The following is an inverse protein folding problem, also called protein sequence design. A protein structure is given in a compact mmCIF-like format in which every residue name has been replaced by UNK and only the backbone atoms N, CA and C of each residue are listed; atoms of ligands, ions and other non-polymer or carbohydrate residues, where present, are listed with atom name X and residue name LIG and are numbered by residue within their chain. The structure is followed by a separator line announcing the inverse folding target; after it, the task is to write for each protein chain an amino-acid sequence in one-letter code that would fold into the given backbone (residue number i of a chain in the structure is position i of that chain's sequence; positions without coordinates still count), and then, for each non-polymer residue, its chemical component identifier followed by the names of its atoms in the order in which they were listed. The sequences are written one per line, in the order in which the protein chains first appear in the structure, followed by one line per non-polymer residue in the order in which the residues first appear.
data_IF_581429068759
#
_entry.id   IF_581429068759
#
_cell.length_a   1.000
_cell.length_b   1.000
_cell.length_c   1.000
_cell.angle_alpha   90.00
_cell.angle_beta   90.00
_cell.angle_gamma   90.00
#
_symmetry.space_group_name_H-M   'P 1'
#
loop_
_entity.id
_entity.type
_entity.pdbx_description
1 polymer ?
#
# COMPACT_ATOMS: atom_id res chain seq x y z
N UNK A 1 -5.11 -4.74 -23.90
CA UNK A 1 -4.75 -3.24 -24.34
C UNK A 1 -3.76 -2.27 -23.03
N UNK A 2 -3.73 -2.90 -21.91
CA UNK A 2 -2.40 -2.39 -21.33
C UNK A 2 -0.80 -3.05 -21.89
N UNK A 3 -0.62 -4.12 -22.29
CA UNK A 3 0.04 -4.91 -22.51
C UNK A 3 0.93 -4.56 -24.27
N UNK A 4 -0.14 -4.09 -24.91
CA UNK A 4 -0.11 -3.25 -26.41
C UNK A 4 0.02 -1.58 -26.08
N UNK A 5 -0.60 -0.90 -25.36
CA UNK A 5 0.28 0.31 -24.82
C UNK A 5 1.45 0.24 -24.05
N UNK A 6 2.04 -0.85 -23.23
CA UNK A 6 3.55 -1.07 -22.66
C UNK A 6 4.37 -1.56 -24.37
N UNK A 7 4.19 -2.33 -25.02
CA UNK A 7 4.91 -2.45 -26.34
C UNK A 7 5.43 -0.80 -27.29
N UNK A 8 3.88 -0.27 -27.60
CA UNK A 8 4.05 0.95 -28.01
C UNK A 8 4.98 2.28 -27.60
N UNK A 9 4.39 2.64 -26.52
CA UNK A 9 4.45 3.65 -25.34
C UNK A 9 5.84 3.41 -24.71
N UNK A 10 6.07 2.09 -24.24
CA UNK A 10 7.37 1.80 -23.15
C UNK A 10 8.56 2.47 -23.15
N UNK A 11 8.76 3.80 -22.35
CA UNK A 11 10.12 4.50 -22.50
C UNK A 11 10.92 3.55 -21.61
N UNK A 12 10.93 2.29 -20.90
CA UNK A 12 12.16 1.47 -20.76
C UNK A 12 11.55 0.41 -21.14
N UNK A 13 12.66 -0.98 -22.09
CA UNK A 13 12.26 -1.96 -22.56
C UNK A 13 12.46 -3.01 -21.00
N UNK A 14 11.31 -3.66 -20.56
CA UNK A 14 11.43 -4.63 -19.84
C UNK A 14 12.93 -5.19 -19.31
N UNK A 15 13.86 -5.38 -20.36
CA UNK A 15 15.01 -5.99 -20.44
C UNK A 15 16.12 -5.27 -20.05
N UNK A 16 15.73 -4.09 -20.19
CA UNK A 16 16.86 -2.92 -19.20
C UNK A 16 16.71 -2.39 -18.05
N UNK A 17 15.79 -3.20 -17.19
CA UNK A 17 15.43 -2.99 -15.80
C UNK A 17 16.55 -3.53 -14.84
N UNK A 18 16.66 -2.41 -14.11
CA UNK A 18 18.23 -2.88 -12.86
C UNK A 18 17.78 -2.99 -11.60
N UNK A 19 18.31 -3.79 -10.85
CA UNK A 19 18.23 -4.13 -9.89
C UNK A 19 17.72 -3.16 -8.86
N UNK A 20 17.95 -2.06 -9.41
CA UNK A 20 17.50 -0.78 -8.32
C UNK A 20 15.74 -0.76 -8.86
N UNK A 21 15.33 -0.77 -9.88
CA UNK A 21 14.36 -0.54 -10.07
C UNK A 21 13.19 -1.17 -9.47
N UNK A 22 13.67 -2.61 -9.74
CA UNK A 22 13.13 -3.65 -8.97
C UNK A 22 12.39 -3.23 -7.54
N UNK A 23 13.89 -2.56 -6.82
CA UNK A 23 13.94 -2.77 -5.27
C UNK A 23 12.77 -1.37 -5.41
N UNK A 24 13.03 -0.74 -6.33
CA UNK A 24 12.05 0.79 -5.90
C UNK A 24 10.57 0.33 -5.87
N UNK A 25 10.46 -0.14 -6.59
CA UNK A 25 8.59 -0.73 -7.25
C UNK A 25 8.29 -1.43 -5.67
N UNK A 26 9.16 -2.43 -5.74
CA UNK A 26 8.47 -2.84 -4.46
C UNK A 26 8.86 -2.37 -3.08
N UNK A 27 9.44 -1.56 -2.51
CA UNK A 27 9.10 -0.65 -2.04
C UNK A 27 7.84 0.02 -1.83
N UNK A 28 8.23 0.80 -3.13
CA UNK A 28 6.64 1.85 -3.23
C UNK A 28 5.44 0.81 -3.30
N UNK A 29 5.78 -0.22 -3.95
CA UNK A 29 4.25 -1.23 -4.13
C UNK A 29 3.83 -1.62 -1.82
N UNK A 30 5.19 -1.64 -1.67
CA UNK A 30 4.96 -1.83 -0.43
C UNK A 30 4.37 -0.83 1.03
N UNK A 31 4.92 0.35 0.65
CA UNK A 31 4.33 1.57 1.13
C UNK A 31 3.25 1.65 0.47
N UNK A 32 2.54 1.53 -0.20
CA UNK A 32 1.07 1.19 -0.96
C UNK A 32 0.34 1.00 -0.09
N UNK A 33 0.25 -0.76 -0.68
CA UNK A 33 -0.67 -1.62 0.67
C UNK A 33 -0.57 -1.13 2.14
N UNK A 34 0.31 -0.76 2.71
CA UNK A 34 0.46 -0.35 3.72
C UNK A 34 -0.25 1.25 4.57
N UNK A 35 -0.39 1.83 3.28
CA UNK A 35 -0.97 3.27 3.10
C UNK A 35 -2.47 3.40 3.02
N UNK A 36 -3.00 2.22 1.94
CA UNK A 36 -4.22 1.53 2.08
C UNK A 36 -4.80 1.16 2.84
N UNK A 37 -4.56 -0.15 3.01
CA UNK A 37 -4.58 -1.33 4.20
C UNK A 37 -4.70 -1.00 5.82
N UNK A 38 -3.83 -0.64 6.16
CA UNK A 38 -3.37 -0.41 7.62
C UNK A 38 -3.11 1.18 8.01
N UNK A 39 -3.35 2.50 7.25
CA UNK A 39 -3.02 3.32 7.59
C UNK A 39 -4.17 4.22 8.38
N UNK A 40 -4.32 4.91 9.29
CA UNK A 40 -5.21 5.82 9.95
C UNK A 40 -5.50 6.73 9.04
N UNK A 41 -4.72 7.35 7.89
CA UNK A 41 -5.25 8.54 7.01
C UNK A 41 -6.40 8.00 6.20
N UNK A 42 -5.96 6.99 5.91
CA UNK A 42 -7.17 6.38 5.14
C UNK A 42 -8.06 5.55 5.02
N UNK A 43 -9.06 5.81 6.34
CA UNK A 43 -9.96 5.12 7.33
C UNK A 43 -10.89 5.66 6.62
N UNK A 44 -11.19 7.13 6.36
CA UNK A 44 -12.04 7.39 5.73
C UNK A 44 -12.92 6.98 4.43
N UNK A 45 -11.53 6.49 3.42
CA UNK A 45 -11.85 5.79 2.16
C UNK A 45 -12.53 4.39 2.37
N UNK A 46 -11.84 3.92 3.60
CA UNK A 46 -12.26 2.27 3.72
C UNK A 46 -13.74 2.40 4.04
N UNK A 47 -14.40 3.72 4.98
CA UNK A 47 -15.80 3.27 5.96
C UNK A 47 -16.54 4.04 5.21
N UNK A 48 -15.51 4.55 3.69
CA UNK A 48 -16.93 5.13 2.45
C UNK A 48 -17.55 3.98 1.73
N UNK A 49 -17.04 2.89 1.80
CA UNK A 49 -17.25 1.68 0.98
C UNK A 49 -18.09 0.86 1.84
N UNK A 50 -18.18 0.96 3.22
CA UNK A 50 -18.99 0.11 4.16
C UNK A 50 -20.63 0.94 4.03
N UNK A 51 -21.49 -0.17 4.80
CA UNK A 51 -22.70 0.69 4.77
C UNK A 51 -22.99 0.34 6.24
N UNK A 52 -23.36 1.76 6.95
CA UNK A 52 -23.97 1.76 8.29
C UNK A 52 -24.95 1.28 8.60
N UNK A 53 -25.47 0.07 9.10
CA UNK A 53 -26.23 -0.86 9.88
C UNK A 53 -26.33 -0.58 11.67
N UNK A 54 -27.84 0.00 11.92
CA UNK A 54 -28.20 0.42 12.63
C UNK A 54 -28.26 -1.09 13.64
N UNK A 55 -27.73 -1.26 14.85
CA UNK A 55 -28.29 -2.83 15.24
C UNK A 55 -28.28 -2.45 16.89
N UNK A 56 -29.38 -2.20 16.98
CA UNK A 56 -29.98 -1.50 18.41
C UNK A 56 -29.58 -0.27 18.89
N UNK A 57 -28.76 0.19 19.90
CA UNK A 57 -28.55 1.52 20.10
C UNK A 57 -27.26 2.21 19.78
N UNK A 58 -26.56 1.10 19.04
CA UNK A 58 -25.45 1.59 18.38
C UNK A 58 -25.38 1.28 16.75
N UNK A 59 -24.45 1.56 15.60
CA UNK A 59 -24.05 1.69 14.60
C UNK A 59 -22.94 0.26 13.96
N UNK A 60 -23.25 -0.56 13.86
CA UNK A 60 -21.97 -1.29 13.43
C UNK A 60 -21.67 -0.94 11.75
N UNK A 61 -20.81 -0.91 10.84
CA UNK A 61 -19.86 -1.38 9.85
C UNK A 61 -20.30 -2.27 9.56
N UNK A 62 -21.12 -2.65 8.18
CA UNK A 62 -21.46 -4.46 7.75
C UNK A 62 -20.88 -3.76 6.51
N UNK A 63 -20.52 -4.86 5.40
CA UNK A 63 -20.33 -5.13 4.19
C UNK A 63 -21.47 -4.76 3.04
N UNK A 64 -21.46 -4.39 2.13
CA UNK A 64 -22.58 -4.39 1.01
C UNK A 64 -22.94 -5.36 0.79
N UNK A 65 -24.22 -5.89 1.14
CA UNK A 65 -24.49 -7.09 0.10
C UNK A 65 -24.21 -7.53 -1.31
N UNK A 66 -24.39 -6.46 -2.30
CA UNK A 66 -24.17 -6.64 -3.68
C UNK A 66 -23.76 -5.62 -4.27
N UNK A 67 -22.90 -5.50 -4.96
CA UNK A 67 -22.75 -4.24 -6.31
C UNK A 67 -21.22 -3.74 -5.95
N UNK A 68 -20.64 -2.96 -7.51
CA UNK A 68 -19.42 -2.64 -6.83
C UNK A 68 -18.65 -2.71 -5.89
N UNK A 69 -19.48 -1.65 -4.67
CA UNK A 69 -18.87 -1.16 -3.53
C UNK A 69 -18.11 -2.46 -2.74
N UNK A 70 -18.84 -3.54 -3.34
CA UNK A 70 -18.72 -4.83 -1.91
C UNK A 70 -16.91 -5.77 -2.85
N UNK A 71 -17.01 -5.29 -4.20
CA UNK A 71 -16.18 -5.51 -4.40
C UNK A 71 -14.82 -4.63 -4.17
N UNK A 72 -14.81 -3.32 -4.07
CA UNK A 72 -13.81 -2.42 -3.88
C UNK A 72 -13.71 -2.80 -2.13
N UNK A 73 -14.63 -2.75 -1.41
CA UNK A 73 -14.15 -2.91 0.22
C UNK A 73 -13.94 -4.30 0.35
N UNK A 74 -13.89 -5.60 -0.80
CA UNK A 74 -13.10 -6.84 -0.32
C UNK A 74 -11.98 -6.77 -0.65
N UNK A 75 -11.63 -5.54 -1.51
CA UNK A 75 -10.09 -5.47 -2.33
C UNK A 75 -9.56 -4.72 -1.64
N UNK A 76 -9.60 -3.60 -0.58
CA UNK A 76 -9.10 -2.92 0.61
C UNK A 76 -9.24 -3.59 1.73
N UNK A 77 -9.96 -4.87 1.78
CA UNK A 77 -9.76 -5.80 3.15
C UNK A 77 -8.61 -6.82 3.29
N UNK A 78 -7.94 -6.77 1.80
CA UNK A 78 -7.19 -7.79 1.69
C UNK A 78 -6.13 -7.67 1.34
N UNK A 79 -5.23 -7.62 2.37
CA UNK A 79 -3.97 -7.01 1.67
C UNK A 79 -3.09 -7.78 0.58
N UNK A 80 -3.51 -9.00 0.47
CA UNK A 80 -2.72 -9.47 -0.61
C UNK A 80 -3.40 -9.06 -1.98
N UNK A 81 -4.70 -9.35 -2.06
CA UNK A 81 -5.32 -8.75 -2.97
C UNK A 81 -5.17 -7.33 -4.04
N UNK A 82 -5.01 -6.52 -2.59
CA UNK A 82 -4.57 -5.01 -3.35
C UNK A 82 -3.46 -5.07 -3.63
N UNK A 83 -2.43 -5.53 -2.81
CA UNK A 83 -0.86 -5.76 -3.03
C UNK A 83 -0.75 -6.27 -4.77
N UNK A 84 -1.29 -7.18 -5.20
CA UNK A 84 -1.47 -7.67 -6.69
C UNK A 84 -1.85 -6.30 -7.07
N UNK A 85 -2.80 -5.73 -7.10
CA UNK A 85 -3.12 -4.52 -7.65
C UNK A 85 -2.38 -2.88 -7.70
N UNK A 86 -1.96 -3.14 -7.04
CA UNK A 86 -0.98 -1.96 -6.21
C UNK A 86 0.13 -1.93 -6.98
N UNK A 87 0.82 -3.23 -7.19
CA UNK A 87 1.85 -3.60 -7.98
C UNK A 87 1.72 -3.32 -9.38
N UNK A 88 0.75 -3.87 -10.26
CA UNK A 88 0.81 -3.82 -11.10
C UNK A 88 0.33 -2.36 -11.87
N UNK A 89 -0.19 -1.44 -10.65
CA UNK A 89 -0.89 -0.57 -11.20
C UNK A 89 0.68 0.82 -11.13
N UNK A 90 2.02 0.21 -9.78
CA UNK A 90 3.28 0.73 -10.21
C UNK A 90 3.94 0.27 -10.87
N UNK A 91 3.94 -0.63 -11.53
CA UNK A 91 5.03 -1.31 -12.97
C UNK A 91 4.02 -0.10 -14.11
N UNK A 92 2.66 -0.19 -14.51
CA UNK A 92 2.58 0.05 -15.41
C UNK A 92 2.68 1.40 -15.22
N UNK A 93 2.68 2.71 -14.43
CA UNK A 93 2.84 3.75 -14.51
C UNK A 93 4.34 4.30 -14.76
N UNK A 94 5.20 3.31 -13.89
CA UNK A 94 6.48 3.69 -14.02
C UNK A 94 7.20 3.16 -15.67
N UNK A 95 6.54 2.45 -16.20
CA UNK A 95 7.35 2.17 -17.98
C UNK A 95 6.45 3.01 -18.66
N UNK A 96 5.56 3.48 -18.19
CA UNK A 96 4.78 4.61 -19.47
C UNK A 96 4.86 6.15 -19.08
N UNK A 97 5.44 6.52 -18.08
CA UNK A 97 5.79 8.10 -17.75
C UNK A 97 6.79 8.46 -17.34
N UNK A 98 7.85 9.24 -17.72
CA UNK A 98 8.61 9.89 -16.89
C UNK A 98 8.43 10.55 -15.42
N UNK A 99 7.37 11.01 -15.19
CA UNK A 99 6.96 11.79 -13.88
C UNK A 99 6.66 10.62 -12.86
N UNK A 100 6.26 9.41 -13.29
CA UNK A 100 5.77 8.57 -12.71
C UNK A 100 7.03 7.81 -11.70
N UNK A 101 8.45 7.90 -12.00
CA UNK A 101 9.75 7.96 -10.98
C UNK A 101 9.48 8.79 -9.64
N UNK A 102 9.20 10.21 -10.05
CA UNK A 102 9.06 10.85 -8.27
C UNK A 102 8.27 10.72 -7.28
N UNK A 103 6.94 10.23 -7.61
CA UNK A 103 5.81 9.35 -6.76
C UNK A 103 6.37 7.55 -6.17
N UNK A 104 7.10 7.22 -6.96
CA UNK A 104 7.80 5.86 -6.98
C UNK A 104 8.85 6.14 -5.85
N UNK A 105 9.77 7.14 -6.23
CA UNK A 105 10.76 7.31 -5.48
C UNK A 105 10.53 8.03 -4.05
N UNK A 106 9.71 9.25 -4.21
CA UNK A 106 9.09 9.20 -2.75
C UNK A 106 8.35 8.25 -1.83
N UNK A 107 7.47 7.32 -2.62
CA UNK A 107 6.81 6.41 -1.70
C UNK A 107 8.25 4.78 -1.21
N UNK A 108 9.00 4.99 -2.21
CA UNK A 108 10.01 3.83 -1.85
C UNK A 108 11.04 4.53 -0.19
N UNK A 109 11.22 6.07 -0.24
CA UNK A 109 12.12 6.27 0.55
C UNK A 109 11.48 6.26 1.74
N UNK A 110 9.60 6.64 1.77
CA UNK A 110 8.89 6.57 2.88
C UNK A 110 8.99 5.89 3.60
N UNK A 111 9.08 4.18 2.99
CA UNK A 111 8.95 2.96 3.14
C UNK A 111 10.12 2.60 3.94
N UNK A 112 11.23 2.92 3.37
CA UNK A 112 12.36 3.00 3.79
C UNK A 112 12.52 4.14 5.46
N UNK A 113 12.19 4.70 5.40
CA UNK A 113 11.88 5.91 6.77
C UNK A 113 11.21 5.41 7.71
N UNK A 114 10.28 5.05 7.37
CA UNK A 114 8.74 4.49 8.32
C UNK A 114 9.71 3.05 9.17
N UNK A 115 10.53 2.21 8.10
CA UNK A 115 10.45 0.72 8.45
C UNK A 115 11.92 1.22 9.67
N UNK A 116 12.98 2.53 9.16
CA UNK A 116 13.82 2.86 10.54
C UNK A 116 13.45 3.37 11.60
N UNK A 117 12.01 4.07 11.39
CA UNK A 117 11.27 4.66 12.96
C UNK A 117 10.90 3.33 13.89
N UNK A 118 10.37 2.13 12.62
CA UNK A 118 9.61 1.08 13.88
C UNK A 118 10.61 0.53 14.04
N UNK A 119 12.08 0.62 13.41
CA UNK A 119 13.17 -0.48 14.61
C UNK A 119 13.82 0.70 15.47
N UNK A 120 13.70 1.65 15.68
CA UNK A 120 14.35 2.56 16.44
C UNK A 120 13.27 2.56 17.89
N UNK A 121 12.36 2.67 17.49
CA UNK A 121 11.32 1.94 18.41
C UNK A 121 11.14 0.71 18.98
N UNK A 122 11.24 -0.36 18.56
CA UNK A 122 11.74 -1.62 18.75
C UNK A 122 12.78 -1.53 19.52
N UNK A 123 13.59 -0.97 19.93
CA UNK A 123 15.21 -0.88 20.18
C UNK A 123 14.69 0.02 21.66
N UNK A 124 14.38 0.88 21.31
CA UNK A 124 14.25 1.72 22.33
C UNK A 124 12.73 0.77 23.28
N UNK A 125 12.06 0.32 23.05
CA UNK A 125 10.82 -0.36 24.37
C UNK A 125 11.69 -1.50 24.93
N UNK A 126 12.55 -2.23 23.63
CA UNK A 126 13.37 -3.54 24.68
C UNK A 126 14.27 -3.10 25.92
N UNK A 127 15.00 -2.16 25.32
CA UNK A 127 15.85 -1.25 26.64
C UNK A 127 15.06 -0.91 27.63
N UNK A 128 14.12 -0.71 27.37
CA UNK A 128 12.94 0.16 28.31
C UNK A 128 12.47 -1.32 29.14
N UNK A 129 12.24 -2.32 29.07
CA UNK A 129 11.56 -3.48 29.21
C UNK A 129 12.54 -4.53 29.79
N UNK A 130 13.84 -4.26 29.87
CA UNK A 130 15.32 -4.58 30.03
C UNK A 130 15.58 -4.39 31.45
N UNK A 131 14.88 -2.62 31.54
CA UNK A 131 15.20 -1.78 32.75
C UNK A 131 14.68 -2.18 33.49
N UNK A 132 13.34 -2.21 33.61
CA UNK A 132 11.83 -2.55 34.34
C UNK A 132 12.47 -4.14 35.18
N UNK A 133 13.19 -5.09 34.21
CA UNK A 133 12.98 -6.50 34.71
C UNK A 133 14.33 -6.49 35.67
N UNK A 134 15.52 -5.48 36.02
CA UNK A 134 16.84 -5.60 36.49
C UNK A 134 16.69 -4.77 37.71
N UNK A 135 15.43 -3.70 37.90
CA UNK A 135 14.49 -3.49 39.34
C UNK A 135 14.10 -4.23 40.06
#
# INVERSE_FOLDING_TARGET
MAAIILETEARIPLAELELVDYVLITLATWRLVRLFVYDAITKFIREQFWDVVKVGKGSELEKPRFGPRRTIADLLSCPWCFGVWAAAVVIFFYLITPYAVYPVMLLAISAVATFLQLLSNLIGHKAEQLKNQNE
#
